data_IF_986411403388
#
_entry.id   IF_986411403388
#
_cell.length_a   1.000
_cell.length_b   1.000
_cell.length_c   1.000
_cell.angle_alpha   90.00
_cell.angle_beta   90.00
_cell.angle_gamma   90.00
#
_symmetry.space_group_name_H-M   'P 1'
#
loop_
_entity.id
_entity.type
_entity.pdbx_description
1 polymer ?
#
# COMPACT_ATOMS: atom_id res chain seq x y z
N UNK A 1 14.51 23.97 19.13
CA UNK A 1 14.42 24.97 18.69
C UNK A 1 14.51 24.85 16.63
N UNK A 2 13.47 25.86 15.70
CA UNK A 2 13.23 25.61 14.65
C UNK A 2 14.36 27.02 13.72
N UNK A 3 15.35 26.32 13.42
CA UNK A 3 16.37 27.61 12.74
C UNK A 3 15.33 28.44 11.61
N UNK A 4 15.18 29.83 11.86
CA UNK A 4 14.57 30.69 11.29
C UNK A 4 15.06 30.96 9.65
N UNK A 5 16.05 30.62 9.60
CA UNK A 5 16.94 30.88 8.20
C UNK A 5 17.50 30.26 7.24
N UNK A 6 17.81 30.75 6.37
CA UNK A 6 17.82 29.77 5.50
C UNK A 6 19.75 29.79 5.66
N UNK A 7 20.66 28.79 5.25
CA UNK A 7 21.88 28.59 5.67
C UNK A 7 22.82 29.15 4.48
N UNK A 8 23.89 29.79 3.98
CA UNK A 8 24.29 30.91 3.05
C UNK A 8 24.95 29.67 1.86
N UNK A 9 25.07 29.93 0.81
CA UNK A 9 25.66 28.97 -0.10
C UNK A 9 26.88 28.33 0.43
N UNK A 10 26.70 26.89 0.39
CA UNK A 10 28.59 25.97 0.41
C UNK A 10 28.98 25.50 -0.87
N UNK A 11 30.07 24.62 -0.57
CA UNK A 11 31.20 23.88 -1.65
C UNK A 11 29.98 22.67 -1.79
N UNK A 12 29.31 22.66 -1.12
CA UNK A 12 28.34 20.84 -1.14
C UNK A 12 26.75 21.28 -1.79
N UNK A 13 26.54 22.71 -1.74
CA UNK A 13 25.02 23.36 -2.77
C UNK A 13 25.21 22.89 -3.73
N UNK A 14 25.43 22.74 -4.73
CA UNK A 14 25.71 22.05 -6.17
C UNK A 14 25.29 20.65 -6.63
N UNK A 15 25.70 19.67 -5.51
CA UNK A 15 25.76 18.10 -5.50
C UNK A 15 23.93 18.34 -4.96
N UNK A 16 23.71 18.87 -3.72
CA UNK A 16 22.54 19.05 -3.06
C UNK A 16 21.37 19.34 -4.44
N UNK A 17 21.68 20.35 -5.09
CA UNK A 17 20.64 20.59 -6.13
C UNK A 17 20.17 19.85 -6.99
N UNK A 18 21.20 19.01 -7.78
CA UNK A 18 21.44 18.34 -8.76
C UNK A 18 20.95 17.07 -8.27
N UNK A 19 21.18 16.78 -6.69
CA UNK A 19 20.15 15.17 -6.33
C UNK A 19 18.75 15.66 -5.98
N UNK A 20 18.16 16.67 -5.98
CA UNK A 20 16.96 17.20 -5.24
C UNK A 20 15.99 17.32 -7.15
N UNK A 21 17.22 17.87 -7.66
CA UNK A 21 16.65 17.96 -9.09
C UNK A 21 15.92 16.16 -10.08
N UNK A 22 17.35 15.68 -10.00
CA UNK A 22 17.52 14.33 -10.19
C UNK A 22 15.90 13.19 -9.88
N UNK A 23 15.71 13.51 -8.35
CA UNK A 23 14.35 13.30 -7.22
C UNK A 23 12.73 13.67 -8.13
N UNK A 24 13.20 14.69 -8.15
CA UNK A 24 11.68 15.40 -8.90
C UNK A 24 11.35 15.54 -10.17
N UNK A 25 12.56 14.87 -11.23
CA UNK A 25 12.25 14.37 -12.21
C UNK A 25 11.78 12.97 -12.18
N UNK A 26 12.28 12.25 -11.48
CA UNK A 26 11.56 10.76 -11.01
C UNK A 26 10.42 10.92 -10.52
N UNK A 27 10.14 11.46 -9.94
CA UNK A 27 8.54 11.42 -8.88
C UNK A 27 7.80 11.79 -9.65
N UNK A 28 8.26 12.90 -10.57
CA UNK A 28 7.05 13.44 -11.53
C UNK A 28 7.02 12.03 -12.81
N UNK A 29 7.71 11.37 -13.32
CA UNK A 29 8.16 10.54 -14.52
C UNK A 29 6.97 9.07 -13.74
N UNK A 30 6.90 8.63 -12.26
CA UNK A 30 6.17 7.66 -12.04
C UNK A 30 4.66 8.20 -11.98
N UNK A 31 4.53 9.00 -10.76
CA UNK A 31 3.17 10.19 -10.92
C UNK A 31 2.29 10.27 -12.09
N UNK A 32 3.00 10.55 -13.40
CA UNK A 32 2.61 10.56 -14.65
C UNK A 32 2.46 9.19 -15.71
N UNK A 33 3.09 7.73 -14.93
CA UNK A 33 3.01 6.38 -15.33
C UNK A 33 1.67 6.04 -14.41
N UNK A 34 1.70 6.39 -13.38
CA UNK A 34 0.21 6.50 -12.48
C UNK A 34 -1.28 6.89 -12.84
N UNK A 35 -0.76 8.13 -13.71
CA UNK A 35 -1.77 8.70 -14.09
C UNK A 35 -2.43 8.30 -15.47
N UNK A 36 -1.08 7.80 -16.24
CA UNK A 36 -1.59 7.15 -17.60
C UNK A 36 -2.17 5.86 -17.00
N UNK A 37 -1.91 4.98 -16.15
CA UNK A 37 -2.43 3.73 -15.88
C UNK A 37 -4.24 4.20 -15.79
N UNK A 38 -4.33 5.13 -14.62
CA UNK A 38 -5.71 5.16 -14.58
C UNK A 38 -6.46 5.66 -16.33
N UNK A 39 -5.99 6.18 -16.91
CA UNK A 39 -6.49 6.72 -18.13
C UNK A 39 -6.52 5.45 -19.02
N UNK A 40 -5.42 4.93 -19.04
CA UNK A 40 -5.42 3.38 -20.01
C UNK A 40 -6.76 2.29 -19.63
N UNK A 41 -7.14 1.97 -18.10
CA UNK A 41 -7.88 1.67 -17.50
C UNK A 41 -8.95 1.92 -17.27
N UNK A 42 -9.19 3.42 -17.39
CA UNK A 42 -10.52 3.77 -17.09
C UNK A 42 -11.96 2.92 -17.99
N UNK A 43 -11.98 2.42 -18.80
CA UNK A 43 -12.95 1.74 -19.86
C UNK A 43 -13.50 -0.14 -19.24
N UNK A 44 -12.45 -0.10 -18.68
CA UNK A 44 -12.61 -1.41 -18.08
C UNK A 44 -12.75 -1.09 -16.45
N UNK A 45 -12.40 -0.01 -16.16
CA UNK A 45 -12.61 0.24 -14.21
C UNK A 45 -14.33 0.63 -14.20
N UNK A 46 -14.76 1.44 -15.48
CA UNK A 46 -16.07 1.66 -15.43
C UNK A 46 -17.19 0.93 -15.52
N UNK A 47 -16.67 -0.55 -16.31
CA UNK A 47 -17.47 -1.81 -16.80
C UNK A 47 -17.46 -2.77 -15.19
N UNK A 48 -15.87 -2.68 -14.86
CA UNK A 48 -16.18 -4.12 -13.53
C UNK A 48 -15.98 -3.44 -12.26
N UNK A 49 -15.98 -2.23 -12.34
CA UNK A 49 -15.80 -1.83 -10.64
C UNK A 49 -16.91 -0.63 -10.41
N UNK A 50 -17.11 0.25 -11.24
CA UNK A 50 -18.56 1.22 -10.90
C UNK A 50 -19.50 0.64 -10.98
N UNK A 51 -20.08 -0.55 -11.96
CA UNK A 51 -21.29 -1.33 -11.84
C UNK A 51 -21.61 -2.41 -10.63
N UNK A 52 -20.47 -2.24 -9.89
CA UNK A 52 -20.47 -2.80 -8.80
C UNK A 52 -20.92 -2.39 -7.13
N UNK A 53 -21.85 -3.28 -6.72
CA UNK A 53 -22.69 -2.64 -5.41
C UNK A 53 -21.37 -2.77 -4.43
N UNK A 54 -21.81 -1.19 -3.47
CA UNK A 54 -21.09 -0.74 -2.72
C UNK A 54 -20.71 -2.04 -1.51
N UNK A 55 -19.91 -2.50 -1.66
CA UNK A 55 -19.06 -3.63 -1.25
C UNK A 55 -17.59 -3.30 -0.63
N UNK A 56 -16.77 -4.21 0.49
CA UNK A 56 -15.35 -3.68 0.94
C UNK A 56 -14.68 -4.05 -0.35
N UNK A 57 -14.61 -4.37 -1.58
CA UNK A 57 -13.71 -4.47 -3.29
C UNK A 57 -13.97 -3.75 -3.71
N UNK A 58 -15.18 -2.88 -3.42
CA UNK A 58 -15.19 -1.63 -4.18
C UNK A 58 -14.91 -0.44 -3.12
N UNK A 59 -14.37 0.05 -1.94
CA UNK A 59 -14.11 0.62 -0.99
C UNK A 59 -12.33 0.55 -0.93
N UNK A 60 -11.97 -0.64 -1.00
CA UNK A 60 -10.75 -1.47 -1.27
C UNK A 60 -9.66 -0.17 -2.60
N UNK A 61 -10.64 -1.02 -3.29
CA UNK A 61 -10.27 -0.40 -5.05
C UNK A 61 -10.27 0.78 -4.95
N UNK A 62 -11.42 1.74 -4.53
CA UNK A 62 -11.30 3.76 -4.33
C UNK A 62 -10.32 4.31 -3.24
N UNK A 63 -10.23 3.12 -2.38
CA UNK A 63 -9.19 4.40 -1.70
C UNK A 63 -7.75 3.75 -1.81
N UNK A 64 -7.27 2.43 -2.59
CA UNK A 64 -5.71 2.25 -2.90
C UNK A 64 -5.74 3.23 -4.15
N UNK A 65 -6.55 3.61 -4.87
CA UNK A 65 -6.58 3.98 -6.28
C UNK A 65 -6.40 5.55 -6.39
N UNK A 66 -8.04 6.15 -6.26
CA UNK A 66 -8.56 7.21 -6.22
C UNK A 66 -7.39 8.46 -4.93
N UNK A 67 -7.89 7.70 -3.68
CA UNK A 67 -6.87 8.25 -2.51
C UNK A 67 -5.71 8.07 -2.37
N UNK A 68 -4.93 7.55 -2.69
CA UNK A 68 -3.49 7.19 -2.73
C UNK A 68 -2.85 8.09 -4.11
N UNK A 69 -3.48 8.17 -4.63
CA UNK A 69 -2.87 8.89 -6.23
C UNK A 69 -3.25 10.34 -5.38
N UNK A 70 -4.24 11.10 -5.32
CA UNK A 70 -4.07 12.08 -5.03
C UNK A 70 -3.37 12.13 -3.46
N UNK A 71 -3.29 11.66 -2.57
CA UNK A 71 -2.42 11.53 -1.38
C UNK A 71 -1.15 11.80 -2.30
N UNK A 72 -0.50 11.02 -2.82
CA UNK A 72 1.05 10.82 -3.70
C UNK A 72 1.21 12.71 -4.79
N UNK A 73 0.18 13.22 -5.17
CA UNK A 73 0.09 14.11 -5.92
C UNK A 73 0.17 15.22 -4.45
N UNK A 74 -0.79 15.56 -3.76
CA UNK A 74 -0.36 16.61 -2.71
C UNK A 74 0.87 16.19 -2.15
N UNK A 75 1.60 15.11 -2.20
CA UNK A 75 3.09 15.07 -1.52
C UNK A 75 4.35 15.71 -2.12
N UNK A 76 3.55 15.16 -3.89
CA UNK A 76 5.30 15.46 -4.69
C UNK A 76 4.63 17.23 -5.15
N UNK A 77 3.97 17.90 -5.44
CA UNK A 77 3.48 19.32 -6.09
C UNK A 77 4.21 19.87 -5.12
N UNK A 78 4.61 19.75 -3.41
CA UNK A 78 5.07 21.20 -2.99
C UNK A 78 6.58 21.24 -3.83
N UNK A 79 7.38 20.06 -3.83
CA UNK A 79 8.65 19.83 -4.57
C UNK A 79 9.07 20.67 -5.47
N UNK A 80 7.87 21.22 -6.17
CA UNK A 80 8.03 21.67 -7.96
C UNK A 80 7.81 23.24 -7.41
N UNK A 81 6.57 23.16 -6.76
CA UNK A 81 5.82 24.97 -6.81
C UNK A 81 6.17 25.97 -5.89
N UNK A 82 7.20 25.40 -4.86
CA UNK A 82 7.20 26.15 -3.41
C UNK A 82 7.53 27.67 -4.35
N UNK A 83 7.32 28.78 -3.25
CA UNK A 83 6.42 28.65 -2.58
C UNK A 83 5.09 28.77 -3.05
N UNK A 84 4.01 28.08 -2.94
CA UNK A 84 2.58 28.20 -3.39
C UNK A 84 2.31 28.78 -1.70
N UNK A 85 1.17 29.73 -2.54
CA UNK A 85 0.88 30.59 -1.04
C UNK A 85 -0.50 29.44 -1.45
N UNK A 86 -0.78 28.72 -0.05
CA UNK A 86 -1.89 27.69 -0.10
C UNK A 86 -2.88 28.13 0.58
N UNK A 87 -3.11 29.43 0.28
CA UNK A 87 -3.76 30.36 1.23
C UNK A 87 -5.30 29.52 1.33
N UNK A 88 -5.93 28.92 0.28
CA UNK A 88 -7.41 28.90 0.01
C UNK A 88 -7.46 27.19 0.67
N UNK A 89 -6.20 26.73 1.06
CA UNK A 89 -6.69 25.73 2.03
C UNK A 89 -6.45 26.10 3.56
N UNK A 90 -5.73 27.09 4.26
CA UNK A 90 -5.17 27.33 5.18
C UNK A 90 -6.49 28.30 6.04
N UNK A 91 -7.34 29.06 5.27
CA UNK A 91 -8.63 29.63 5.52
C UNK A 91 -9.73 28.93 6.21
N UNK A 92 -9.68 27.60 6.24
CA UNK A 92 -10.31 26.79 7.12
C UNK A 92 -10.38 26.32 8.49
N UNK A 93 -9.14 26.50 8.42
CA UNK A 93 -8.45 25.06 9.74
C UNK A 93 -8.32 26.41 10.73
N UNK A 94 -7.40 27.60 10.28
CA UNK A 94 -6.39 28.66 11.04
C UNK A 94 -7.35 29.75 11.68
N UNK A 95 -8.76 29.69 11.52
CA UNK A 95 -9.71 30.57 12.14
C UNK A 95 -9.27 30.89 13.40
N UNK A 96 -8.56 30.41 13.92
CA UNK A 96 -8.44 30.22 15.97
C UNK A 96 -6.80 30.14 16.35
N UNK A 97 -6.18 30.78 15.62
CA UNK A 97 -5.14 30.72 16.71
C UNK A 97 -3.79 31.94 16.25
N UNK A 98 -3.71 32.93 17.05
CA UNK A 98 -2.49 34.21 17.58
C UNK A 98 -1.96 34.63 16.70
N UNK A 99 -1.45 35.96 17.07
CA UNK A 99 -1.29 37.32 16.02
C UNK A 99 0.21 36.96 16.12
N UNK A 100 1.12 35.82 16.42
CA UNK A 100 2.40 35.90 15.75
C UNK A 100 3.26 35.13 15.29
N UNK A 101 2.42 33.66 15.06
CA UNK A 101 2.74 32.65 13.95
C UNK A 101 3.22 33.22 12.59
N UNK A 102 4.57 32.68 12.06
CA UNK A 102 4.58 33.15 10.45
C UNK A 102 3.63 32.17 9.97
N UNK A 103 3.04 32.76 9.04
CA UNK A 103 2.30 31.51 8.11
C UNK A 103 2.91 30.52 7.16
N UNK A 104 4.58 30.51 7.25
CA UNK A 104 5.26 29.58 6.84
C UNK A 104 5.69 28.64 7.01
N UNK A 105 5.53 28.19 8.70
CA UNK A 105 5.58 27.65 9.74
C UNK A 105 4.38 26.91 9.98
N UNK A 106 3.44 26.84 9.97
CA UNK A 106 2.27 26.43 9.74
C UNK A 106 1.69 25.56 8.66
N UNK A 107 2.16 25.87 7.30
CA UNK A 107 2.37 25.22 6.22
C UNK A 107 3.29 24.08 5.73
N UNK A 108 4.49 24.28 6.81
CA UNK A 108 5.36 23.23 6.80
C UNK A 108 4.76 22.57 7.97
N UNK A 109 4.31 22.56 8.71
CA UNK A 109 4.25 21.09 9.73
C UNK A 109 3.41 20.78 9.46
N UNK A 110 1.80 20.88 8.73
CA UNK A 110 0.63 20.11 7.74
C UNK A 110 1.56 19.62 7.06
N UNK A 111 2.49 19.81 6.11
CA UNK A 111 3.18 19.07 4.96
C UNK A 111 3.96 17.96 5.56
N UNK A 112 4.76 18.30 6.28
CA UNK A 112 5.70 17.04 7.04
C UNK A 112 4.68 16.20 7.79
N UNK A 113 3.26 16.24 8.40
CA UNK A 113 2.33 15.49 9.47
C UNK A 113 2.48 14.73 8.05
N UNK A 114 1.80 15.38 7.12
CA UNK A 114 1.14 14.54 5.64
C UNK A 114 2.22 13.44 4.91
N UNK A 115 2.99 13.83 4.43
CA UNK A 115 4.70 12.91 4.28
C UNK A 115 4.56 11.74 5.21
N UNK A 116 4.39 11.49 6.35
CA UNK A 116 4.27 10.58 6.75
C UNK A 116 2.83 9.57 6.72
N UNK A 117 2.09 10.07 6.79
CA UNK A 117 0.78 9.11 6.66
C UNK A 117 0.70 8.87 5.19
N UNK A 118 1.54 9.24 4.28
CA UNK A 118 1.76 8.91 3.30
C UNK A 118 2.22 7.20 2.81
N UNK A 119 3.37 7.08 2.98
CA UNK A 119 3.94 6.25 3.44
C UNK A 119 2.94 4.66 3.83
N UNK A 120 2.16 5.50 5.27
CA UNK A 120 1.56 4.25 5.76
C UNK A 120 0.23 4.03 4.90
N UNK A 121 -0.12 4.71 4.53
CA UNK A 121 -1.65 4.66 3.05
C UNK A 121 -1.21 4.00 1.88
N UNK A 122 -0.03 4.33 1.45
CA UNK A 122 0.43 3.43 0.36
C UNK A 122 0.80 1.86 0.36
N UNK A 123 2.06 1.54 1.93
CA UNK A 123 2.48 0.17 1.82
C UNK A 123 1.57 -0.59 2.45
N UNK A 124 0.84 0.09 3.50
CA UNK A 124 -0.10 -1.15 4.44
C UNK A 124 -1.69 -2.20 3.46
N UNK A 125 -2.43 -0.90 2.96
CA UNK A 125 -3.21 -1.60 1.95
C UNK A 125 -2.96 -2.51 0.73
N UNK A 126 -1.76 -2.06 0.58
CA UNK A 126 -0.59 -3.23 -0.64
C UNK A 126 -0.60 -4.09 -0.05
N UNK A 127 -0.25 -4.30 1.60
CA UNK A 127 0.06 -5.58 2.20
C UNK A 127 -1.04 -6.64 2.39
N UNK A 128 -1.70 -5.93 3.03
CA UNK A 128 -3.49 -6.50 3.04
C UNK A 128 -3.99 -6.94 1.93
N UNK A 129 -3.94 -6.39 0.74
CA UNK A 129 -4.21 -6.63 -0.43
C UNK A 129 -3.44 -8.29 -1.04
N UNK A 130 -1.93 -8.25 -1.00
CA UNK A 130 -1.15 -8.94 -0.99
C UNK A 130 -1.39 -10.39 -0.04
N UNK A 131 -1.89 -10.17 1.43
CA UNK A 131 -2.41 -11.11 1.90
C UNK A 131 -3.65 -11.92 2.32
N UNK A 132 -4.92 -11.04 1.58
CA UNK A 132 -6.10 -11.86 0.91
C UNK A 132 -5.52 -12.85 0.11
N UNK A 133 -4.62 -12.18 -0.91
CA UNK A 133 -4.49 -13.34 -2.01
C UNK A 133 -3.74 -14.91 -1.68
N UNK A 134 -2.55 -14.54 -0.61
CA UNK A 134 -2.42 -15.62 -0.42
C UNK A 134 -3.21 -16.34 0.40
N UNK A 135 -4.07 -16.25 1.37
CA UNK A 135 -5.51 -16.34 2.18
C UNK A 135 -6.18 -17.54 0.89
N UNK A 136 -6.40 -16.85 -0.25
CA UNK A 136 -7.12 -17.20 -1.10
C UNK A 136 -6.49 -18.54 -1.84
N UNK A 137 -5.24 -18.40 -1.92
CA UNK A 137 -4.27 -19.69 -2.86
C UNK A 137 -4.80 -20.95 -1.75
N UNK A 138 -4.70 -20.42 -0.43
CA UNK A 138 -4.49 -21.39 0.61
C UNK A 138 -5.32 -21.77 0.67
N UNK A 139 -6.89 -21.71 0.32
CA UNK A 139 -8.25 -22.09 0.74
C UNK A 139 -8.72 -21.58 1.76
N UNK A 140 -8.36 -20.35 2.22
CA UNK A 140 -8.57 -19.44 3.29
C UNK A 140 -9.08 -20.35 4.75
N UNK A 141 -7.88 -21.10 5.22
CA UNK A 141 -7.44 -22.08 6.30
C UNK A 141 -7.01 -20.62 7.04
N UNK A 142 -7.91 -21.00 8.40
CA UNK A 142 -8.40 -19.83 9.52
C UNK A 142 -6.76 -19.89 10.90
N UNK A 143 -6.25 -20.70 10.40
CA UNK A 143 -4.50 -21.02 10.87
C UNK A 143 -3.80 -19.43 9.88
N UNK A 144 -3.58 -19.63 8.86
CA UNK A 144 -2.62 -19.04 7.74
C UNK A 144 -3.41 -17.70 8.21
N UNK A 145 -4.76 -17.51 8.21
CA UNK A 145 -5.21 -15.83 7.59
C UNK A 145 -4.96 -15.25 9.29
N UNK A 146 -5.09 -15.75 10.35
CA UNK A 146 -4.51 -15.54 12.18
C UNK A 146 -2.87 -14.83 11.77
N UNK A 147 -1.97 -16.15 11.20
CA UNK A 147 -0.51 -16.07 11.36
C UNK A 147 -0.72 -14.21 10.62
N UNK A 148 -0.99 -13.96 9.32
CA UNK A 148 -0.48 -13.26 8.35
C UNK A 148 -1.69 -11.81 8.71
N UNK A 149 -2.44 -11.88 9.64
CA UNK A 149 -3.20 -10.72 10.46
C UNK A 149 -2.12 -10.71 11.49
N UNK A 150 -1.32 -11.32 12.34
CA UNK A 150 -0.57 -11.13 13.48
C UNK A 150 0.23 -10.58 13.37
N UNK A 151 1.28 -10.78 12.14
CA UNK A 151 2.46 -10.22 11.63
C UNK A 151 2.21 -8.97 10.54
N UNK A 152 0.92 -8.22 9.78
CA UNK A 152 0.82 -7.67 9.42
C UNK A 152 0.63 -6.11 10.62
N UNK A 153 -0.49 -6.88 11.64
CA UNK A 153 -0.68 -6.05 13.08
C UNK A 153 0.95 -6.03 13.71
N UNK A 154 1.26 -6.59 14.33
CA UNK A 154 2.89 -6.10 14.94
C UNK A 154 3.41 -5.18 13.99
N UNK A 155 3.84 -5.38 12.75
CA UNK A 155 4.29 -4.39 12.04
C UNK A 155 4.07 -3.16 11.90
N UNK A 156 2.45 -2.92 11.69
CA UNK A 156 1.61 -1.81 11.49
C UNK A 156 1.85 -1.01 12.99
N UNK A 157 1.55 -1.66 14.41
CA UNK A 157 2.22 -1.61 15.38
C UNK A 157 3.79 -0.68 15.88
N UNK A 158 4.30 -1.42 15.45
CA UNK A 158 5.90 -1.02 15.54
C UNK A 158 6.66 -0.11 14.54
N UNK A 159 5.99 0.46 13.50
CA UNK A 159 6.09 1.52 12.71
C UNK A 159 5.63 2.61 13.25
N UNK A 160 4.06 2.70 14.42
CA UNK A 160 3.52 3.79 14.60
C UNK A 160 4.31 4.25 15.89
N UNK A 161 4.78 3.13 17.19
CA UNK A 161 5.67 2.87 18.22
C UNK A 161 6.66 3.81 17.12
N UNK A 162 7.48 3.72 16.70
CA UNK A 162 8.97 4.77 16.11
C UNK A 162 8.82 5.76 15.75
N UNK A 163 7.87 5.59 15.00
CA UNK A 163 7.18 6.90 14.63
C UNK A 163 6.99 8.34 15.62
N UNK A 164 6.16 7.70 16.11
CA UNK A 164 5.92 8.69 17.82
C UNK A 164 7.35 8.84 18.30
N UNK A 165 8.11 7.88 18.69
CA UNK A 165 9.16 8.07 19.01
C UNK A 165 10.67 9.08 18.35
N UNK A 166 10.46 9.09 17.18
CA UNK A 166 11.13 9.87 16.71
C UNK A 166 10.69 11.58 16.27
N UNK A 167 9.23 11.17 16.47
CA UNK A 167 8.42 12.80 16.42
C UNK A 167 8.81 13.68 17.36
N UNK A 168 9.47 13.52 18.08
CA UNK A 168 9.58 14.18 19.26
C UNK A 168 11.10 14.64 19.35
N UNK A 169 11.94 14.30 17.96
CA UNK A 169 13.09 14.87 18.00
C UNK A 169 12.89 15.47 16.43
N UNK A 170 11.94 15.84 16.30
CA UNK A 170 11.84 16.33 14.78
C UNK A 170 11.94 17.69 14.85
N UNK A 171 12.66 18.67 13.66
CA UNK A 171 12.70 20.16 13.94
C UNK A 171 12.22 20.63 12.34
N UNK A 172 11.76 21.71 12.02
CA UNK A 172 11.86 21.68 10.19
C UNK A 172 13.26 22.67 10.12
N UNK A 173 13.85 22.46 9.03
CA UNK A 173 14.64 23.09 8.49
C UNK A 173 14.67 23.75 7.21
N UNK A 174 15.22 24.83 6.96
CA UNK A 174 15.33 25.40 5.61
C UNK A 174 17.15 25.63 4.94
N UNK A 175 17.37 24.42 4.21
CA UNK A 175 18.48 24.14 3.90
C UNK A 175 19.39 25.38 3.06
N UNK A 176 18.79 25.84 2.12
CA UNK A 176 19.32 26.66 1.21
C UNK A 176 18.37 28.01 0.62
N UNK A 177 18.74 28.94 0.26
CA UNK A 177 17.78 29.97 -0.25
C UNK A 177 17.23 29.12 -1.62
N UNK A 178 16.45 29.47 -2.18
CA UNK A 178 15.99 29.20 -3.34
C UNK A 178 16.06 27.43 -3.38
N UNK A 179 16.01 26.63 -2.56
CA UNK A 179 15.43 25.56 -2.32
C UNK A 179 14.14 25.16 -2.07
N UNK A 180 13.37 24.32 -2.87
CA UNK A 180 11.78 24.36 -2.75
C UNK A 180 11.82 23.33 -1.47
N UNK A 181 10.34 23.42 -0.53
CA UNK A 181 10.21 22.27 0.09
C UNK A 181 10.36 22.63 1.66
N UNK A 182 9.71 21.64 2.37
CA UNK A 182 9.87 21.79 3.62
C UNK A 182 10.53 20.32 4.22
N UNK A 183 11.94 20.72 4.52
CA UNK A 183 12.54 19.25 5.05
C UNK A 183 12.77 19.37 6.91
N UNK A 184 12.71 17.86 7.22
CA UNK A 184 12.50 17.65 8.18
C UNK A 184 13.63 17.26 8.95
N UNK A 185 14.63 17.72 9.52
CA UNK A 185 16.23 17.19 10.72
C UNK A 185 15.25 16.30 11.78
N UNK A 186 16.02 15.63 11.93
CA UNK A 186 16.15 14.44 12.90
C UNK A 186 17.30 14.79 14.36
N UNK A 187 16.75 15.03 15.70
CA UNK A 187 17.90 14.94 16.04
C UNK A 187 18.38 13.39 16.60
N UNK A 188 17.39 12.54 16.39
CA UNK A 188 17.82 11.46 16.59
C UNK A 188 19.17 10.64 15.43
N UNK A 189 19.96 10.24 16.30
CA UNK A 189 21.39 9.42 16.01
C UNK A 189 20.96 8.00 14.86
N UNK A 190 19.83 7.41 15.34
CA UNK A 190 18.99 6.55 14.79
C UNK A 190 18.29 7.15 13.76
N UNK A 191 18.54 6.37 12.08
CA UNK A 191 17.91 6.68 11.11
C UNK A 191 16.54 5.03 11.25
N UNK A 192 15.53 5.99 11.79
CA UNK A 192 14.44 5.00 11.75
C UNK A 192 13.53 3.99 10.78
N UNK A 193 14.04 5.16 9.52
CA UNK A 193 13.34 4.64 8.25
C UNK A 193 14.13 3.02 8.12
N UNK A 194 15.14 2.93 8.31
CA UNK A 194 15.80 1.94 7.96
C UNK A 194 15.41 0.22 8.44
N UNK A 195 15.24 -0.10 10.07
CA UNK A 195 14.54 -0.62 10.66
C UNK A 195 13.32 -0.89 10.31
N UNK A 196 12.42 0.28 9.60
CA UNK A 196 11.45 0.49 9.64
C UNK A 196 10.90 -0.62 8.49
N UNK A 197 12.13 -0.27 7.80
CA UNK A 197 12.13 -0.76 6.17
C UNK A 197 12.38 -2.05 5.83
N UNK A 198 13.34 -2.41 6.78
CA UNK A 198 13.97 -3.98 6.45
C UNK A 198 13.03 -4.98 7.38
N UNK A 199 11.66 -4.63 8.17
CA UNK A 199 10.61 -5.13 8.70
C UNK A 199 9.99 -5.84 7.85
N UNK A 200 9.44 -4.41 6.71
CA UNK A 200 8.33 -4.88 5.88
C UNK A 200 9.07 -5.61 4.84
N UNK A 201 10.26 -5.13 4.29
CA UNK A 201 10.67 -6.33 3.24
C UNK A 201 11.04 -7.91 3.60
N UNK A 202 10.74 -7.92 4.76
CA UNK A 202 11.18 -9.23 5.43
C UNK A 202 9.52 -9.91 5.28
N UNK A 203 8.41 -9.39 5.44
CA UNK A 203 7.23 -9.98 5.31
C UNK A 203 6.95 -10.00 4.10
N UNK A 204 7.00 -9.10 2.82
CA UNK A 204 7.05 -8.89 1.37
C UNK A 204 7.57 -10.20 1.04
N UNK A 205 9.26 -10.29 1.80
CA UNK A 205 9.84 -11.67 1.05
C UNK A 205 8.95 -12.90 1.86
N UNK A 206 8.15 -12.46 2.58
CA UNK A 206 7.74 -14.06 3.14
C UNK A 206 6.02 -14.39 2.03
N UNK A 207 5.97 -13.10 1.77
CA UNK A 207 4.57 -13.11 1.14
C UNK A 207 4.83 -14.08 -0.29
N UNK A 208 5.80 -13.55 -0.94
CA UNK A 208 6.46 -14.04 -2.18
C UNK A 208 6.96 -15.56 -2.18
N UNK A 209 7.62 -15.69 -1.07
CA UNK A 209 7.85 -16.71 -0.66
C UNK A 209 6.52 -17.77 -0.67
N UNK A 210 5.76 -18.00 -0.04
CA UNK A 210 4.61 -18.44 0.10
C UNK A 210 3.90 -19.02 -0.93
N UNK A 211 4.19 -17.37 -1.67
CA UNK A 211 3.28 -17.83 -3.16
C UNK A 211 4.14 -18.67 -4.13
N UNK A 212 5.19 -18.53 -4.49
CA UNK A 212 6.25 -19.08 -5.47
C UNK A 212 6.24 -20.93 -4.49
N UNK A 213 6.44 -20.56 -2.91
CA UNK A 213 6.00 -22.87 -2.74
C UNK A 213 4.58 -22.90 -3.18
N UNK A 214 3.44 -22.25 -3.11
CA UNK A 214 2.43 -23.20 -3.27
C UNK A 214 2.09 -23.20 -5.06
N UNK A 215 2.66 -22.56 -6.01
CA UNK A 215 2.46 -22.32 -7.22
C UNK A 215 2.99 -23.28 -8.21
N UNK A 216 4.46 -23.66 -7.01
CA UNK A 216 5.48 -24.74 -8.12
C UNK A 216 4.57 -26.06 -8.51
N UNK A 217 3.83 -26.84 -7.30
CA UNK A 217 3.79 -28.30 -7.39
C UNK A 217 2.23 -27.92 -8.41
N UNK A 218 1.83 -26.80 -8.25
CA UNK A 218 0.28 -26.46 -8.76
C UNK A 218 0.21 -26.02 -10.25
N UNK A 219 1.29 -25.74 -10.64
CA UNK A 219 1.91 -25.24 -12.27
C UNK A 219 0.99 -26.87 -13.26
N UNK A 220 1.19 -27.52 -12.88
CA UNK A 220 1.21 -28.82 -13.24
C UNK A 220 -0.58 -29.42 -13.61
N UNK A 221 -1.13 -28.74 -12.68
CA UNK A 221 -2.21 -29.46 -12.58
C UNK A 221 -3.51 -28.21 -12.46
N UNK A 222 -3.41 -27.01 -12.30
CA UNK A 222 -3.71 -25.64 -12.88
C UNK A 222 -4.39 -25.38 -14.01
N UNK A 223 -5.93 -25.24 -14.66
CA UNK A 223 -6.44 -25.02 -16.03
C UNK A 223 -5.69 -23.48 -16.62
N UNK A 224 -5.34 -23.43 -18.05
CA UNK A 224 -4.32 -22.16 -18.49
C UNK A 224 -4.71 -20.97 -18.04
N UNK A 225 -6.21 -20.73 -17.54
CA UNK A 225 -6.42 -19.37 -17.43
C UNK A 225 -6.10 -19.13 -15.93
N UNK A 226 -6.44 -19.92 -14.77
CA UNK A 226 -5.64 -20.05 -13.46
C UNK A 226 -3.49 -19.32 -13.27
N UNK A 227 -3.02 -20.11 -14.42
CA UNK A 227 -1.98 -20.24 -14.36
C UNK A 227 -1.58 -18.30 -15.14
N UNK A 228 -2.18 -18.41 -16.28
CA UNK A 228 -1.70 -16.98 -16.41
C UNK A 228 -2.12 -16.05 -15.19
N UNK A 229 -3.20 -15.90 -14.24
CA UNK A 229 -3.75 -14.79 -13.81
C UNK A 229 -2.55 -15.07 -12.18
N UNK A 230 -1.69 -15.94 -12.04
CA UNK A 230 -1.20 -16.76 -10.95
C UNK A 230 0.48 -16.03 -11.26
N UNK A 231 0.75 -16.19 -12.36
CA UNK A 231 1.72 -15.37 -13.02
C UNK A 231 1.96 -14.27 -13.18
N UNK A 232 0.52 -13.41 -13.82
CA UNK A 232 0.74 -12.19 -13.86
C UNK A 232 0.74 -11.69 -12.40
N UNK A 233 0.25 -12.14 -10.80
CA UNK A 233 0.12 -11.78 -9.55
C UNK A 233 1.56 -11.89 -9.21
N UNK A 234 2.46 -12.63 -9.60
CA UNK A 234 4.30 -13.06 -9.31
C UNK A 234 4.43 -12.03 -9.72
N UNK A 235 4.64 -11.36 -10.73
CA UNK A 235 5.74 -10.58 -11.72
C UNK A 235 5.48 -9.23 -10.78
N UNK A 236 4.02 -8.62 -10.24
CA UNK A 236 3.47 -7.66 -9.16
C UNK A 236 4.61 -7.85 -7.88
N UNK A 237 4.64 -8.67 -7.78
CA UNK A 237 5.49 -9.29 -5.62
C UNK A 237 6.50 -9.32 -6.25
N UNK A 238 7.49 -9.58 -7.52
CA UNK A 238 8.91 -9.40 -7.33
C UNK A 238 9.00 -8.02 -7.37
N UNK A 239 8.44 -7.05 -8.54
CA UNK A 239 8.60 -5.92 -8.39
C UNK A 239 8.71 -4.75 -7.72
N UNK A 240 7.59 -5.13 -6.91
CA UNK A 240 7.32 -4.43 -5.18
C UNK A 240 8.63 -4.64 -4.36
N UNK A 241 9.05 -6.19 -4.57
CA UNK A 241 10.35 -6.22 -3.55
C UNK A 241 11.34 -5.60 -4.19
N UNK A 242 11.63 -5.55 -5.38
CA UNK A 242 12.97 -5.25 -5.34
C UNK A 242 12.83 -3.67 -5.49
N UNK A 243 11.63 -2.80 -6.24
CA UNK A 243 11.35 -1.56 -5.40
C UNK A 243 11.70 -1.28 -4.30
N UNK A 244 11.34 -2.15 -3.38
CA UNK A 244 11.52 -1.88 -1.85
C UNK A 244 12.81 -2.69 -1.23
N UNK A 245 13.82 -3.61 -1.95
CA UNK A 245 14.74 -3.53 -1.74
C UNK A 245 15.55 -2.52 -1.59
N UNK A 246 15.74 -2.07 -3.33
CA UNK A 246 16.21 -0.51 -3.70
C UNK A 246 15.96 0.50 -2.47
N UNK A 247 14.92 0.64 -1.83
CA UNK A 247 14.55 1.89 -1.03
C UNK A 247 15.14 1.73 0.10
N UNK A 248 14.92 0.25 0.47
CA UNK A 248 16.53 0.24 1.94
C UNK A 248 17.13 0.60 1.87
N UNK A 249 18.04 0.15 0.34
CA UNK A 249 19.38 0.29 -0.02
C UNK A 249 20.03 1.65 0.17
N UNK A 250 18.55 2.77 -0.51
CA UNK A 250 18.99 4.21 -0.47
C UNK A 250 18.87 4.93 0.56
N UNK A 251 18.21 3.92 2.10
CA UNK A 251 18.06 4.78 3.37
C UNK A 251 19.57 4.05 3.64
N UNK A 252 20.43 3.02 3.26
CA UNK A 252 21.31 2.80 3.68
C UNK A 252 22.69 3.32 3.28
N UNK A 253 22.54 3.70 1.98
CA UNK A 253 23.75 4.39 1.27
C UNK A 253 23.19 5.58 1.28
N UNK A 254 23.48 6.62 1.94
CA UNK A 254 23.34 8.03 2.21
C UNK A 254 24.33 8.54 0.77
N UNK A 255 25.05 7.82 0.15
CA UNK A 255 25.80 8.15 -0.82
C UNK A 255 24.97 8.27 -2.25
N UNK A 256 23.43 7.46 -2.35
CA UNK A 256 23.24 6.79 -3.39
C UNK A 256 22.23 7.75 -3.75
N UNK A 257 21.79 8.72 -4.91
CA UNK A 257 21.33 9.66 -5.39
C UNK A 257 19.63 9.23 -5.14
N UNK A 258 19.16 8.35 -5.19
CA UNK A 258 17.71 8.23 -5.49
C UNK A 258 16.92 7.96 -4.33
N UNK A 259 15.82 8.71 -3.84
CA UNK A 259 14.93 8.32 -3.52
C UNK A 259 13.86 7.39 -4.41
N UNK A 260 13.28 6.25 -3.75
CA UNK A 260 12.83 5.36 -4.21
C UNK A 260 11.24 5.31 -3.63
N UNK A 261 11.56 5.34 -2.41
CA UNK A 261 9.71 5.41 -1.30
C UNK A 261 8.42 6.02 -2.55
N UNK A 262 8.44 7.28 -3.04
CA UNK A 262 7.76 7.74 -3.79
C UNK A 262 7.37 6.81 -5.43
N UNK A 263 8.76 6.36 -6.41
CA UNK A 263 8.39 5.47 -7.16
C UNK A 263 7.80 3.93 -6.78
N UNK A 264 8.34 4.07 -5.44
CA UNK A 264 7.83 2.42 -4.88
C UNK A 264 6.41 2.86 -4.86
N UNK A 265 5.95 3.60 -4.22
CA UNK A 265 4.34 3.51 -3.96
C UNK A 265 3.74 3.92 -4.74
N UNK A 266 3.85 4.91 -6.25
CA UNK A 266 3.31 4.41 -7.26
C UNK A 266 2.87 3.32 -7.94
N UNK A 267 4.17 2.40 -7.97
CA UNK A 267 4.13 1.57 -8.41
C UNK A 267 3.38 -0.06 -8.23
N UNK A 268 3.55 0.24 -6.50
CA UNK A 268 2.90 -0.77 -5.30
C UNK A 268 1.36 -0.50 -5.74
N UNK A 269 1.06 0.94 -5.98
CA UNK A 269 -0.61 1.64 -6.16
C UNK A 269 -1.19 0.96 -7.96
N UNK A 270 0.13 0.67 -8.74
CA UNK A 270 -0.69 0.14 -10.25
C UNK A 270 -1.18 -0.97 -10.00
N UNK A 271 0.41 -1.54 -9.29
CA UNK A 271 0.31 -3.23 -8.97
C UNK A 271 -1.07 -3.78 -8.88
N UNK A 272 -1.60 -3.07 -7.58
CA UNK A 272 -2.42 -3.43 -6.69
C UNK A 272 -3.93 -3.52 -7.58
N UNK A 273 -4.01 -1.97 -7.97
CA UNK A 273 -4.95 -1.70 -8.92
C UNK A 273 -5.31 -2.90 -10.32
N UNK A 274 -4.03 -2.81 -10.84
CA UNK A 274 -4.51 -4.46 -12.15
C UNK A 274 -4.52 -5.66 -11.68
N UNK A 275 -3.66 -5.92 -10.19
CA UNK A 275 -4.01 -7.42 -9.62
C UNK A 275 -5.69 -7.58 -9.31
N UNK A 276 -6.45 -6.35 -9.04
CA UNK A 276 -8.00 -6.12 -8.54
C UNK A 276 -8.52 -6.44 -9.91
N UNK A 277 -8.23 -5.69 -10.65
CA UNK A 277 -8.93 -5.70 -12.51
C UNK A 277 -9.33 -7.11 -12.66
N UNK A 278 -7.81 -7.59 -13.18
CA UNK A 278 -7.52 -9.22 -13.66
C UNK A 278 -8.23 -9.88 -12.89
N UNK A 279 -8.46 -10.11 -11.59
CA UNK A 279 -9.16 -10.74 -10.69
C UNK A 279 -10.47 -10.72 -11.64
N UNK A 280 -11.08 -9.52 -11.54
CA UNK A 280 -12.57 -9.37 -11.93
C UNK A 280 -13.14 -9.61 -13.28
N UNK A 281 -11.94 -9.23 -13.94
CA UNK A 281 -12.38 -9.57 -15.54
C UNK A 281 -12.05 -10.90 -15.69
N UNK A 282 -11.88 -12.23 -14.76
CA UNK A 282 -12.05 -13.85 -14.93
C UNK A 282 -13.26 -13.95 -13.86
N UNK A 283 -14.02 -13.15 -12.91
CA UNK A 283 -15.22 -13.54 -12.81
C UNK A 283 -16.23 -13.21 -13.60
N UNK A 284 -16.07 -12.27 -14.73
CA UNK A 284 -17.08 -11.80 -15.88
C UNK A 284 -17.12 -12.32 -16.71
N UNK A 285 -15.47 -12.84 -17.05
CA UNK A 285 -15.82 -13.71 -18.80
C UNK A 285 -16.21 -15.22 -18.30
N UNK A 286 -16.09 -15.82 -16.99
CA UNK A 286 -16.37 -17.25 -16.93
C UNK A 286 -17.60 -17.42 -15.63
N UNK A 287 -18.69 -16.84 -15.94
CA UNK A 287 -20.19 -17.15 -14.82
C UNK A 287 -20.15 -18.40 -14.86
N UNK A 288 -19.46 -19.69 -15.51
CA UNK A 288 -20.28 -21.05 -14.93
C UNK A 288 -18.99 -21.56 -13.95
N UNK A 289 -17.85 -20.69 -13.79
CA UNK A 289 -17.09 -21.36 -12.86
C UNK A 289 -17.56 -20.81 -11.37
N UNK A 290 -17.91 -19.37 -11.46
CA UNK A 290 -18.40 -18.53 -10.36
C UNK A 290 -19.64 -19.17 -9.83
N UNK A 291 -20.16 -20.01 -10.80
CA UNK A 291 -21.35 -21.00 -9.84
C UNK A 291 -21.24 -22.29 -8.79
N UNK A 292 -19.87 -23.00 -9.96
CA UNK A 292 -19.33 -23.73 -9.07
C UNK A 292 -18.50 -23.20 -7.78
N UNK A 293 -17.81 -22.61 -7.62
CA UNK A 293 -16.81 -21.54 -6.38
C UNK A 293 -17.64 -21.47 -5.84
N UNK A 294 -18.82 -20.39 -5.69
CA UNK A 294 -20.22 -20.89 -4.83
C UNK A 294 -21.23 -22.03 -4.53
N UNK A 295 -20.88 -23.23 -5.53
CA UNK A 295 -21.37 -24.55 -4.81
C UNK A 295 -20.41 -25.30 -3.97
N UNK A 296 -18.91 -25.26 -4.63
CA UNK A 296 -18.42 -25.55 -3.52
C UNK A 296 -18.02 -24.99 -2.08
N UNK A 297 -18.20 -23.64 -2.11
CA UNK A 297 -18.24 -23.01 -0.88
C UNK A 297 -19.55 -23.27 0.09
N UNK A 298 -20.74 -23.46 -0.65
CA UNK A 298 -21.96 -24.39 0.11
C UNK A 298 -22.03 -25.57 0.54
N UNK A 299 -21.71 -26.15 -0.08
CA UNK A 299 -21.15 -27.71 -0.21
C UNK A 299 -20.28 -27.87 1.56
N UNK A 300 -18.96 -27.16 1.40
CA UNK A 300 -18.09 -26.88 2.82
C UNK A 300 -18.51 -26.65 4.18
N UNK A 301 -20.15 -25.85 3.76
CA UNK A 301 -20.99 -24.86 5.00
C UNK A 301 -21.83 -26.09 5.50
N UNK A 302 -21.89 -26.96 4.46
CA UNK A 302 -23.00 -28.12 4.68
C UNK A 302 -22.36 -29.79 5.49
N UNK A 303 -21.42 -29.65 5.14
CA UNK A 303 -20.58 -30.66 5.95
C UNK A 303 -20.99 -30.68 7.27
N UNK A 304 -21.02 -29.85 7.78
CA UNK A 304 -20.92 -29.73 9.42
C UNK A 304 -22.26 -30.19 10.43
N UNK A 305 -23.22 -29.97 9.35
CA UNK A 305 -24.83 -30.26 9.44
C UNK A 305 -25.48 -31.91 8.81
N UNK A 306 -24.89 -31.91 8.17
CA UNK A 306 -25.12 -33.52 7.25
C UNK A 306 -25.06 -34.80 8.16
N UNK A 307 -24.24 -35.03 9.16
CA UNK A 307 -24.03 -36.09 10.18
C UNK A 307 -24.92 -35.96 10.89
N UNK A 308 -25.69 -35.13 11.83
CA UNK A 308 -26.59 -35.45 12.73
C UNK A 308 -28.26 -35.33 11.94
N UNK A 309 -28.57 -35.22 10.67
CA UNK A 309 -29.74 -35.98 10.16
C UNK A 309 -30.17 -37.79 10.17
N UNK A 310 -28.46 -37.86 9.41
CA UNK A 310 -28.33 -39.33 8.62
C UNK A 310 -28.70 -39.82 10.59
N UNK A 311 -28.86 -39.83 11.55
CA UNK A 311 -28.51 -40.63 12.30
C UNK A 311 -30.05 -40.31 13.57
N UNK A 312 -30.87 -39.43 12.96
CA UNK A 312 -32.27 -39.41 13.57
C UNK A 312 -33.14 -39.81 12.86
N UNK A 313 -32.91 -40.12 11.38
CA UNK A 313 -33.61 -41.16 10.78
C UNK A 313 -33.83 -42.95 10.88
N UNK A 314 -32.62 -42.84 11.59
CA UNK A 314 -32.12 -44.33 11.72
C UNK A 314 -32.86 -44.94 13.18
N UNK A 315 -33.13 -44.21 14.17
CA UNK A 315 -33.26 -44.09 15.54
C UNK A 315 -35.39 -44.01 15.34
N UNK A 316 -35.61 -43.19 14.24
CA UNK A 316 -37.35 -43.35 14.23
C UNK A 316 -37.53 -44.15 13.38
N UNK A 317 -36.90 -45.36 12.79
CA UNK A 317 -37.46 -46.62 12.11
C UNK A 317 -37.53 -47.73 13.28
N UNK A 318 -36.65 -47.73 13.94
CA UNK A 318 -36.26 -49.14 14.33
C UNK A 318 -37.41 -49.61 15.20
N UNK A 319 -38.27 -48.57 15.86
CA UNK A 319 -39.65 -48.16 16.81
C UNK A 319 -40.77 -48.34 16.34
N UNK A 320 -40.84 -48.92 14.93
CA UNK A 320 -42.37 -49.38 14.37
C UNK A 320 -42.82 -50.57 13.92
N UNK A 321 -41.50 -51.27 14.31
CA UNK A 321 -41.65 -52.86 14.31
C UNK A 321 -41.50 -53.99 15.58
N UNK A 322 -42.76 -53.57 16.62
CA UNK A 322 -42.78 -54.65 17.24
C UNK A 322 -44.15 -53.82 18.21
N UNK A 323 -45.61 -54.22 17.55
CA UNK A 323 -46.52 -54.30 17.99
C UNK A 323 -47.77 -55.37 17.02
#
# INVERSE_FOLDING_TARGET
MASTGYAPLDSFAPAIFSSFQLNNYISIAFVMLLLYDHVITLDKEIEWIWTLRWRLPKVIFIVNRYIITTCLLIDFLPNFIYPLPLSLYVLHTCMACHEHADPRTSSCTWYNRLTVWVPILGFYPAQILMAIRICSLYGNSKILIGFLATLWLSTLIYSAVLFKLASNGWSTVFPYVNQGGCWLNSTSTINIAVPTRAVCLSIEGTFMFLIAYKIRPYQRRLNRTITVLARDSIAYFIIIFILQSLNLYSDINFNFPLALSGPAMCTTSIAVGRMMMNIRGLILDDPQHTVHLNSFQFAKGSESDSTAVMELDNVRNDNIASV
#
